data_IF_699293478942
#
_entry.id   IF_699293478942
#
_cell.length_a   1.000
_cell.length_b   1.000
_cell.length_c   1.000
_cell.angle_alpha   90.00
_cell.angle_beta   90.00
_cell.angle_gamma   90.00
#
_symmetry.space_group_name_H-M   'P 1'
#
loop_
_entity.id
_entity.type
_entity.pdbx_description
1 polymer ?
#
# COMPACT_ATOMS: atom_id res chain seq x y z
N UNK A 1 -1.31 -7.00 -6.55
CA UNK A 1 -1.40 -6.26 -5.65
C UNK A 1 -3.61 -6.70 -5.15
N UNK A 2 -4.06 -6.87 -4.15
CA UNK A 2 -5.25 -6.97 -3.99
C UNK A 2 -5.50 -5.61 -2.76
N UNK A 3 -6.60 -5.43 -2.92
CA UNK A 3 -7.56 -4.20 -1.57
C UNK A 3 -9.00 -4.33 -2.16
N UNK A 4 -9.56 -5.16 -0.60
CA UNK A 4 -10.96 -5.38 -0.33
C UNK A 4 -11.59 -4.23 0.22
N UNK A 5 -12.37 -3.85 -0.30
CA UNK A 5 -13.44 -3.00 0.13
C UNK A 5 -14.58 -3.83 1.01
N UNK A 6 -14.88 -3.14 2.08
CA UNK A 6 -16.19 -3.96 3.00
C UNK A 6 -17.55 -3.15 2.67
N UNK A 7 -18.55 -4.05 2.92
CA UNK A 7 -19.98 -3.09 3.18
C UNK A 7 -19.97 -3.68 4.61
N UNK A 8 -19.23 -4.76 5.35
CA UNK A 8 -19.48 -4.39 6.81
C UNK A 8 -18.51 -5.28 7.20
N UNK A 9 -18.63 -5.62 8.54
CA UNK A 9 -17.40 -5.93 9.00
C UNK A 9 -16.43 -7.54 8.57
N UNK A 10 -17.46 -7.91 8.33
CA UNK A 10 -17.61 -9.47 7.57
C UNK A 10 -17.67 -10.08 5.95
N UNK A 11 -18.53 -8.80 5.67
CA UNK A 11 -18.82 -8.69 3.86
C UNK A 11 -17.82 -7.89 2.81
N UNK A 12 -17.08 -8.58 2.02
CA UNK A 12 -16.32 -7.97 1.11
C UNK A 12 -17.35 -7.17 0.19
N UNK A 13 -17.46 -6.63 0.04
CA UNK A 13 -18.57 -5.13 -1.47
C UNK A 13 -17.69 -5.06 -2.95
N UNK A 14 -16.21 -5.27 -2.70
CA UNK A 14 -15.33 -5.11 -3.87
C UNK A 14 -14.28 -5.39 -3.61
N UNK A 15 -13.49 -5.89 -4.78
CA UNK A 15 -12.15 -6.04 -4.37
C UNK A 15 -11.45 -5.12 -6.18
N UNK A 16 -10.25 -4.61 -5.65
CA UNK A 16 -9.38 -3.55 -6.45
C UNK A 16 -8.25 -4.78 -6.81
N UNK A 17 -7.79 -5.02 -7.84
CA UNK A 17 -6.94 -5.76 -7.90
C UNK A 17 -5.82 -5.05 -8.81
N UNK A 18 -4.09 -5.09 -8.78
CA UNK A 18 -3.30 -4.40 -9.50
C UNK A 18 -2.18 -5.45 -9.50
N UNK A 19 -1.66 -5.32 -10.80
CA UNK A 19 -0.17 -6.05 -10.97
C UNK A 19 1.30 -4.88 -10.32
N UNK A 20 1.34 -5.40 -9.57
CA UNK A 20 3.39 -4.34 -9.20
C UNK A 20 3.55 -3.67 -10.37
N UNK A 21 3.77 -4.32 -11.24
CA UNK A 21 4.81 -3.71 -12.51
C UNK A 21 4.20 -2.53 -13.03
N UNK A 22 2.42 -2.17 -13.06
CA UNK A 22 1.82 -1.42 -13.23
C UNK A 22 1.85 -0.25 -12.76
N UNK A 23 2.30 -0.11 -11.28
CA UNK A 23 2.92 1.19 -10.53
C UNK A 23 3.84 2.33 -11.23
N UNK A 24 3.26 3.58 -11.16
CA UNK A 24 3.86 4.56 -11.94
C UNK A 24 5.00 4.93 -11.28
N UNK A 25 6.13 4.98 -11.77
CA UNK A 25 7.45 5.80 -11.16
C UNK A 25 7.33 6.96 -10.29
N UNK A 26 6.59 8.07 -10.30
CA UNK A 26 6.06 8.71 -9.43
C UNK A 26 5.65 8.26 -8.22
N UNK A 27 4.78 7.34 -8.54
CA UNK A 27 4.20 6.28 -7.07
C UNK A 27 5.29 5.62 -6.30
N UNK A 28 6.22 5.10 -7.30
CA UNK A 28 7.39 4.68 -6.46
C UNK A 28 8.29 5.63 -5.14
N UNK A 29 8.23 6.77 -6.43
CA UNK A 29 9.51 7.62 -5.69
C UNK A 29 8.57 7.79 -4.30
N UNK A 30 7.24 8.20 -4.21
CA UNK A 30 6.30 8.72 -2.72
C UNK A 30 6.61 6.93 -1.82
N UNK A 31 6.65 6.29 -2.43
CA UNK A 31 6.54 5.19 -1.31
C UNK A 31 8.08 5.24 -0.52
N UNK A 32 9.31 5.17 -1.49
CA UNK A 32 10.36 4.99 -1.02
C UNK A 32 10.79 6.69 0.07
N UNK A 33 9.97 7.17 -0.18
CA UNK A 33 10.03 8.84 0.95
C UNK A 33 9.77 8.11 2.00
N UNK A 34 8.12 7.54 2.03
CA UNK A 34 7.53 7.11 3.29
C UNK A 34 8.69 5.82 4.14
N UNK A 35 9.54 5.35 2.96
CA UNK A 35 10.26 3.92 3.57
C UNK A 35 11.70 4.47 4.07
N UNK A 36 12.23 5.87 3.32
CA UNK A 36 13.45 6.76 4.29
C UNK A 36 13.36 6.53 5.60
N UNK A 37 12.28 6.59 6.14
CA UNK A 37 11.91 7.11 7.47
C UNK A 37 11.56 5.70 8.42
N UNK A 38 11.36 4.44 7.26
CA UNK A 38 10.91 3.25 8.06
C UNK A 38 11.52 1.77 7.67
N UNK A 39 12.57 1.89 6.85
CA UNK A 39 13.16 0.68 5.94
C UNK A 39 12.92 -0.59 6.90
N UNK A 40 13.40 -0.41 8.45
CA UNK A 40 12.93 -1.72 9.58
C UNK A 40 11.86 -2.34 9.91
N UNK A 41 11.11 -1.47 9.53
CA UNK A 41 9.60 -1.46 9.69
C UNK A 41 9.14 -2.41 8.46
N UNK A 42 9.82 -3.07 7.80
CA UNK A 42 9.35 -4.31 6.81
C UNK A 42 9.47 -5.33 7.35
N UNK A 43 10.33 -5.65 8.42
CA UNK A 43 10.61 -6.57 9.45
C UNK A 43 9.51 -7.50 10.53
N UNK A 44 8.56 -6.26 10.68
CA UNK A 44 8.02 -6.14 12.11
C UNK A 44 6.32 -5.70 11.86
N UNK A 45 5.88 -6.47 12.00
CA UNK A 45 4.11 -6.26 11.28
C UNK A 45 3.90 -5.42 12.55
N UNK A 46 4.19 -5.07 13.54
CA UNK A 46 3.70 -3.96 14.65
C UNK A 46 4.14 -2.73 14.22
N UNK A 47 5.73 -2.75 13.73
CA UNK A 47 6.25 -1.30 13.06
C UNK A 47 5.56 -0.80 11.96
N UNK A 48 5.43 -1.47 11.17
CA UNK A 48 4.81 -1.53 9.66
C UNK A 48 3.28 -1.05 9.75
N UNK A 49 2.78 -1.53 10.87
CA UNK A 49 1.47 -0.41 11.74
C UNK A 49 1.72 1.45 12.14
N UNK A 50 2.53 0.69 12.59
CA UNK A 50 3.12 2.08 13.32
C UNK A 50 3.31 3.20 11.94
N UNK A 51 3.84 2.56 11.13
CA UNK A 51 4.51 3.54 9.95
C UNK A 51 3.16 4.29 9.21
N UNK A 52 2.65 3.11 9.26
CA UNK A 52 1.22 3.32 8.32
C UNK A 52 0.44 4.29 9.06
N UNK A 53 0.32 4.07 10.63
CA UNK A 53 -0.44 5.19 10.94
C UNK A 53 -0.11 6.51 10.90
N UNK A 54 1.14 6.89 11.36
CA UNK A 54 2.00 7.35 11.90
C UNK A 54 2.37 8.25 10.50
N UNK A 55 1.83 7.63 9.05
CA UNK A 55 2.02 8.49 7.69
C UNK A 55 0.40 8.45 7.05
N UNK A 56 -0.14 8.07 7.78
CA UNK A 56 -1.38 8.15 6.89
C UNK A 56 -1.92 9.02 5.80
N UNK A 57 -2.05 9.98 6.01
CA UNK A 57 -1.89 11.02 5.20
C UNK A 57 -1.43 11.03 3.45
N UNK A 58 -0.41 10.38 4.04
CA UNK A 58 0.84 9.73 2.62
C UNK A 58 0.23 8.23 2.26
N UNK A 59 0.11 7.98 3.30
CA UNK A 59 -0.09 6.55 2.77
C UNK A 59 -1.64 6.30 2.31
N UNK A 60 -2.69 6.70 2.60
CA UNK A 60 -3.60 7.15 1.67
C UNK A 60 -3.41 7.69 0.33
N UNK A 61 -2.91 8.45 -0.08
CA UNK A 61 -2.72 9.04 -1.41
C UNK A 61 -1.83 8.22 -2.29
N UNK A 62 -0.64 6.94 -1.37
CA UNK A 62 -0.68 6.13 -1.90
C UNK A 62 -1.24 5.30 -2.53
N UNK A 63 -2.02 4.81 -1.46
CA UNK A 63 -3.56 4.00 -1.68
C UNK A 63 -3.71 4.17 -3.30
N UNK A 64 -4.63 5.56 -3.24
CA UNK A 64 -5.63 6.29 -3.96
C UNK A 64 -4.23 6.21 -5.49
N UNK A 65 -3.39 6.65 -5.46
CA UNK A 65 -2.62 6.50 -6.68
C UNK A 65 -2.07 5.28 -7.52
N UNK A 66 -1.87 4.10 -6.48
CA UNK A 66 -1.98 2.91 -6.63
C UNK A 66 -2.69 1.93 -7.69
N UNK A 67 -4.22 2.51 -7.03
CA UNK A 67 -5.22 1.92 -7.70
C UNK A 67 -5.80 3.20 -8.59
N UNK A 68 -5.12 3.91 -8.74
CA UNK A 68 -6.03 5.09 -9.60
C UNK A 68 -6.35 4.64 -11.01
N UNK A 69 -6.09 3.51 -11.78
CA UNK A 69 -6.38 3.21 -12.73
C UNK A 69 -7.81 2.37 -12.86
N UNK A 70 -7.94 1.68 -11.80
CA UNK A 70 -9.23 1.06 -11.03
C UNK A 70 -10.57 1.39 -11.05
N UNK A 71 -10.02 2.95 -10.39
CA UNK A 71 -11.16 3.77 -10.34
C UNK A 71 -11.22 3.95 -8.56
N UNK A 72 -10.33 3.28 -7.28
CA UNK A 72 -10.81 3.90 -6.12
C UNK A 72 -11.02 5.69 -5.60
N UNK A 73 -12.14 4.91 -5.20
CA UNK A 73 -12.39 6.83 -5.06
C UNK A 73 -11.68 6.45 -3.16
N UNK A 74 -11.46 7.94 -2.52
CA UNK A 74 -11.23 8.34 -1.03
C UNK A 74 -11.98 7.64 -0.10
N UNK A 75 -13.69 7.92 -0.83
CA UNK A 75 -14.40 7.34 0.02
C UNK A 75 -14.44 6.08 0.58
N UNK A 76 -14.16 5.29 -0.47
CA UNK A 76 -14.07 4.09 -0.35
C UNK A 76 -12.80 3.34 0.61
N UNK A 77 -11.67 4.38 1.19
CA UNK A 77 -10.59 4.03 1.87
C UNK A 77 -10.98 3.49 3.22
N UNK A 78 -12.52 4.37 3.53
CA UNK A 78 -12.77 4.29 5.21
C UNK A 78 -13.11 2.56 5.56
N UNK A 79 -13.43 1.84 4.09
CA UNK A 79 -14.03 0.89 4.27
C UNK A 79 -13.10 -0.92 3.95
N UNK A 80 -11.66 0.09 4.83
CA UNK A 80 -10.53 -0.97 4.06
C UNK A 80 -10.05 -1.60 5.61
N UNK A 81 -9.76 -2.53 5.75
CA UNK A 81 -9.53 -3.19 7.00
C UNK A 81 -8.22 -2.85 6.71
N UNK A 82 -7.14 -2.03 7.74
CA UNK A 82 -6.22 -1.76 8.15
C UNK A 82 -5.00 -3.20 8.38
N UNK A 83 -5.29 -4.15 8.54
CA UNK A 83 -4.70 -5.47 8.83
C UNK A 83 -4.24 -5.97 7.49
N UNK A 84 -5.49 -6.04 6.69
CA UNK A 84 -5.11 -5.88 4.87
C UNK A 84 -4.44 -5.28 4.41
N UNK A 85 -3.46 -3.90 4.62
CA UNK A 85 -2.97 -3.23 4.43
C UNK A 85 -1.83 -3.64 5.04
N UNK A 86 -1.36 -4.45 5.97
CA UNK A 86 0.20 -5.19 6.16
C UNK A 86 0.79 -5.66 5.17
N UNK A 87 0.04 -7.41 4.76
CA UNK A 87 0.58 -7.81 3.81
C UNK A 87 0.65 -6.83 2.40
N UNK A 88 -0.46 -6.07 1.94
CA UNK A 88 -0.15 -5.48 0.73
C UNK A 88 0.88 -4.87 0.73
N UNK A 89 0.87 -3.85 1.94
CA UNK A 89 2.41 -2.85 2.28
C UNK A 89 4.09 -3.48 2.36
N UNK A 90 3.92 -4.88 2.37
CA UNK A 90 5.03 -5.73 2.95
C UNK A 90 5.28 -6.17 1.50
N UNK A 91 4.66 -6.95 0.53
CA UNK A 91 4.68 -7.26 -1.04
C UNK A 91 5.04 -5.74 -1.79
N UNK A 92 4.28 -4.47 -2.03
CA UNK A 92 4.93 -3.59 -2.39
C UNK A 92 6.26 -2.72 -2.12
N UNK A 93 6.52 -2.85 -0.88
CA UNK A 93 8.02 -2.36 -0.29
C UNK A 93 9.02 -3.37 -0.63
N UNK A 94 8.55 -4.49 -0.79
CA UNK A 94 9.68 -6.26 -1.12
C UNK A 94 10.11 -5.69 -2.67
N UNK A 95 8.87 -5.06 -3.57
CA UNK A 95 9.06 -5.12 -5.20
C UNK A 95 9.93 -3.81 -4.98
N UNK A 96 9.45 -2.98 -4.34
CA UNK A 96 10.48 -2.06 -4.81
C UNK A 96 11.81 -1.75 -4.24
N UNK A 97 12.10 -2.74 -3.74
CA UNK A 97 13.42 -2.81 -2.65
C UNK A 97 14.18 -3.70 -3.85
N UNK A 98 13.41 -5.08 -4.51
CA UNK A 98 14.14 -5.80 -5.23
C UNK A 98 14.08 -5.20 -6.80
N UNK A 99 13.43 -3.87 -7.50
CA UNK A 99 14.05 -3.42 -8.55
C UNK A 99 15.03 -3.03 -8.44
N UNK A 100 15.57 -2.62 -7.04
CA UNK A 100 16.65 -1.27 -7.12
C UNK A 100 18.25 -2.26 -6.95
N UNK A 101 17.66 -3.86 -6.47
CA UNK A 101 18.68 -4.86 -6.23
C UNK A 101 19.21 -5.46 -7.36
N UNK A 102 17.97 -5.35 -8.49
CA UNK A 102 18.64 -6.07 -9.80
C UNK A 102 19.45 -5.19 -10.87
N UNK A 103 19.33 -3.94 -10.68
CA UNK A 103 19.90 -3.41 -10.95
C UNK A 103 21.77 -3.22 -11.33
N UNK A 104 21.59 -3.79 -9.95
CA UNK A 104 23.79 -4.08 -10.29
C UNK A 104 23.69 -5.46 -10.35
#
# INVERSE_FOLDING_TARGET
>A
MKLNIYADQKTIKKTYEIDSYDIMYGTIQDILEVLDNGLESLNNDEELLKLIVENRGKIEDLILDIFASEGLTKEELRYIKIKELIPMFVELFGYVQDSFKSKN
#
